data_IF_714022025854
#
_entry.id   IF_714022025854
#
_cell.length_a   1.000
_cell.length_b   1.000
_cell.length_c   1.000
_cell.angle_alpha   90.00
_cell.angle_beta   90.00
_cell.angle_gamma   90.00
#
_symmetry.space_group_name_H-M   'P 1'
#
loop_
_entity.id
_entity.type
_entity.pdbx_description
1 polymer ?
#
# COMPACT_ATOMS: atom_id res chain seq x y z
N UNK A 1 22.15 13.44 -2.27
CA UNK A 1 20.96 13.08 -1.75
C UNK A 1 21.32 11.57 -1.30
N UNK A 2 21.59 11.12 -0.27
CA UNK A 2 21.39 9.80 0.24
C UNK A 2 20.10 9.24 0.26
N UNK A 3 19.34 8.43 -0.78
CA UNK A 3 18.28 8.27 -0.58
C UNK A 3 18.68 6.47 -0.08
N UNK A 4 17.44 6.68 0.95
CA UNK A 4 17.33 4.98 1.59
C UNK A 4 16.42 3.99 0.48
N UNK A 5 17.45 3.07 0.50
CA UNK A 5 17.19 1.63 -0.66
C UNK A 5 15.68 1.14 0.45
N UNK A 6 14.65 1.17 -0.42
CA UNK A 6 13.27 0.41 -0.06
C UNK A 6 13.05 -1.15 -0.70
N UNK A 7 12.51 -1.47 0.42
CA UNK A 7 12.13 -3.46 -0.71
C UNK A 7 10.26 -3.03 -1.03
N UNK A 8 9.78 -2.73 -2.13
CA UNK A 8 9.02 -2.16 -2.41
C UNK A 8 7.45 -3.53 -2.87
N UNK A 9 7.92 -4.68 -2.49
CA UNK A 9 7.84 -6.06 -2.58
C UNK A 9 6.93 -6.16 -1.11
N UNK A 10 7.55 -5.76 -0.33
CA UNK A 10 7.08 -5.55 1.54
C UNK A 10 5.46 -5.55 1.39
N UNK A 11 5.13 -4.31 0.65
CA UNK A 11 3.63 -3.78 1.17
C UNK A 11 2.51 -4.46 0.14
N UNK A 12 3.13 -5.76 -0.75
CA UNK A 12 2.40 -6.62 -2.02
C UNK A 12 2.36 -8.06 -1.20
N UNK A 13 3.41 -8.13 -0.41
CA UNK A 13 3.77 -9.31 0.22
C UNK A 13 4.66 -10.46 -0.72
N UNK A 14 5.14 -9.88 -1.69
CA UNK A 14 5.88 -10.59 -2.39
C UNK A 14 6.88 -10.82 -1.69
N UNK A 15 7.40 -9.87 -0.84
CA UNK A 15 8.43 -10.27 0.36
C UNK A 15 7.92 -10.02 1.65
N UNK A 16 8.77 -10.89 2.67
CA UNK A 16 8.44 -10.63 4.27
C UNK A 16 8.99 -9.69 5.03
N UNK A 17 8.70 -8.61 5.20
CA UNK A 17 9.23 -7.71 5.89
C UNK A 17 8.41 -6.15 6.34
N UNK A 18 9.82 -5.30 6.67
CA UNK A 18 8.85 -4.04 6.49
C UNK A 18 9.40 -3.00 5.76
N UNK A 19 9.87 -3.18 4.59
CA UNK A 19 10.15 -2.83 3.05
C UNK A 19 11.40 -2.04 3.07
N UNK A 20 12.04 -2.18 4.09
CA UNK A 20 12.84 -0.97 5.18
C UNK A 20 12.82 0.09 5.70
N UNK A 21 11.64 0.27 6.25
CA UNK A 21 10.65 1.19 7.27
C UNK A 21 10.59 1.13 8.73
N UNK A 22 10.66 2.41 9.06
CA UNK A 22 10.54 2.03 10.56
C UNK A 22 9.07 1.83 10.89
N UNK A 23 8.99 1.07 11.79
CA UNK A 23 7.48 0.13 12.33
C UNK A 23 7.58 -0.14 10.74
N UNK A 24 7.58 -0.66 9.70
CA UNK A 24 7.44 -1.13 8.43
C UNK A 24 6.16 -1.76 8.52
N UNK A 25 6.72 -3.39 9.21
CA UNK A 25 6.43 -4.01 9.42
C UNK A 25 4.56 -4.49 10.32
N UNK A 26 4.62 -3.53 11.00
CA UNK A 26 3.33 -2.69 11.85
C UNK A 26 2.40 -2.28 10.96
N UNK A 27 2.76 -1.20 10.40
CA UNK A 27 2.00 -0.54 9.45
C UNK A 27 1.67 -1.34 8.11
N UNK A 28 2.10 -2.25 7.74
CA UNK A 28 1.73 -3.16 6.67
C UNK A 28 0.74 -3.90 7.55
N UNK A 29 0.77 -4.96 8.72
CA UNK A 29 0.12 -5.49 9.48
C UNK A 29 -1.24 -4.59 9.90
N UNK A 30 -1.60 -3.77 10.17
CA UNK A 30 -2.30 -2.70 10.64
C UNK A 30 -3.06 -2.52 9.52
N UNK A 31 -2.60 -2.44 8.47
CA UNK A 31 -3.14 -1.63 7.14
C UNK A 31 -4.25 -2.65 6.70
N UNK A 32 -3.49 -4.12 6.65
CA UNK A 32 -3.98 -5.07 6.35
C UNK A 32 -5.35 -5.76 7.13
N UNK A 33 -5.06 -5.38 8.37
CA UNK A 33 -6.25 -5.69 9.17
C UNK A 33 -7.38 -4.97 9.10
N UNK A 34 -6.89 -3.42 8.53
CA UNK A 34 -8.36 -2.70 8.46
C UNK A 34 -9.12 -2.88 6.92
N UNK A 35 -7.97 -3.29 6.25
CA UNK A 35 -8.98 -3.71 4.68
C UNK A 35 -9.62 -5.17 4.88
N UNK A 36 -9.59 -5.97 6.13
CA UNK A 36 -9.76 -7.45 5.80
C UNK A 36 -11.40 -7.58 6.82
N UNK A 37 -11.50 -8.60 7.39
CA UNK A 37 -13.18 -8.63 8.08
C UNK A 37 -12.95 -9.53 9.12
N UNK A 38 -12.27 -9.41 9.67
CA UNK A 38 -11.46 -9.95 11.20
C UNK A 38 -11.23 -8.82 12.40
N UNK A 39 -12.56 -8.90 12.78
CA UNK A 39 -12.28 -7.43 13.99
C UNK A 39 -11.24 -7.95 14.97
N UNK A 40 -10.89 -9.01 15.53
CA UNK A 40 -9.97 -9.82 16.19
C UNK A 40 -8.69 -9.68 15.69
N UNK A 41 -8.51 -9.62 14.69
CA UNK A 41 -7.34 -9.38 14.05
C UNK A 41 -6.63 -7.83 14.18
N UNK A 42 -7.99 -7.30 13.96
CA UNK A 42 -8.01 -5.42 13.49
C UNK A 42 -7.75 -4.94 15.15
N UNK A 43 -8.42 -5.59 16.23
CA UNK A 43 -8.13 -5.00 17.62
C UNK A 43 -6.42 -5.47 18.05
N UNK A 44 -5.79 -6.37 17.74
CA UNK A 44 -4.36 -6.90 17.80
C UNK A 44 -3.67 -6.13 17.60
N UNK A 45 -4.11 -5.98 16.00
CA UNK A 45 -2.72 -4.89 15.31
C UNK A 45 -2.56 -3.48 15.68
N UNK A 46 -4.17 -3.22 15.89
CA UNK A 46 -4.55 -1.27 16.48
C UNK A 46 -3.44 -1.34 17.92
N UNK A 47 -3.75 -2.52 18.67
CA UNK A 47 -3.01 -1.70 19.92
C UNK A 47 -1.56 -2.50 19.65
N UNK A 48 -0.99 -3.26 18.63
CA UNK A 48 0.45 -3.72 18.41
C UNK A 48 1.69 -2.68 17.31
N UNK A 49 0.15 -1.53 16.94
CA UNK A 49 0.81 -0.47 16.15
C UNK A 49 1.23 0.45 17.20
N UNK A 50 -0.06 0.75 17.83
CA UNK A 50 -0.14 2.03 18.86
C UNK A 50 0.98 2.16 20.05
N UNK A 51 1.50 0.63 20.51
CA UNK A 51 2.59 0.54 21.45
C UNK A 51 4.16 1.21 20.58
N UNK A 52 3.82 1.31 19.31
CA UNK A 52 5.27 1.81 18.75
C UNK A 52 5.28 2.66 17.95
N UNK A 53 4.38 3.41 17.63
CA UNK A 53 4.07 4.83 17.32
C UNK A 53 3.44 6.12 18.03
N UNK A 54 3.59 7.49 18.28
CA UNK A 54 3.01 8.32 19.00
C UNK A 54 1.32 8.09 18.49
N UNK A 55 0.09 9.09 19.11
CA UNK A 55 -0.82 8.75 18.97
C UNK A 55 -1.27 9.85 17.72
N UNK A 56 -0.60 11.12 17.67
CA UNK A 56 -0.67 11.68 16.30
C UNK A 56 -0.45 11.10 15.18
N UNK A 57 0.51 9.96 15.01
CA UNK A 57 1.32 9.62 14.20
C UNK A 57 0.12 8.12 14.12
N UNK A 58 -0.20 8.00 14.89
CA UNK A 58 -1.35 6.90 14.26
C UNK A 58 -2.63 7.51 13.80
N UNK A 59 -2.93 8.41 14.47
CA UNK A 59 -4.27 9.12 13.50
C UNK A 59 -3.93 9.90 12.30
N UNK A 60 -2.37 10.31 12.12
CA UNK A 60 -2.26 10.27 10.33
C UNK A 60 -2.23 8.87 9.95
N UNK A 61 -1.77 7.61 10.19
CA UNK A 61 -2.08 6.57 9.99
C UNK A 61 -3.14 6.37 9.20
N UNK A 62 -4.20 6.40 9.78
CA UNK A 62 -5.45 6.16 10.09
C UNK A 62 -6.26 6.71 8.89
N UNK A 63 -5.94 8.05 8.97
CA UNK A 63 -6.51 9.31 7.58
C UNK A 63 -5.92 8.74 6.11
N UNK A 64 -4.34 7.82 6.21
CA UNK A 64 -3.84 7.61 4.84
C UNK A 64 -4.63 6.53 4.89
N UNK A 65 -4.53 5.62 5.60
CA UNK A 65 -5.48 4.41 5.05
C UNK A 65 -6.95 4.49 4.52
N UNK A 66 -7.54 5.74 5.54
CA UNK A 66 -8.39 5.99 4.35
C UNK A 66 -8.90 6.61 3.25
N UNK A 67 -8.25 8.04 3.28
CA UNK A 67 -7.78 8.36 1.77
C UNK A 67 -7.74 7.41 0.64
N UNK A 68 -6.32 6.75 0.88
CA UNK A 68 -6.33 5.99 0.09
C UNK A 68 -7.33 4.58 -0.42
N UNK A 69 -7.86 3.88 0.52
CA UNK A 69 -9.46 3.00 0.40
C UNK A 69 -9.95 3.54 -0.46
N UNK A 70 -10.34 5.16 -0.27
CA UNK A 70 -11.65 5.85 -1.03
C UNK A 70 -11.06 5.87 -2.35
N UNK A 71 -9.74 6.67 -2.86
CA UNK A 71 -9.35 6.90 -4.28
C UNK A 71 -9.17 5.61 -5.07
N UNK A 72 -8.51 4.68 -4.26
CA UNK A 72 -8.45 3.29 -5.54
C UNK A 72 -10.07 2.94 -5.37
N UNK A 73 -10.92 2.72 -4.97
CA UNK A 73 -12.38 2.49 -5.06
C UNK A 73 -12.62 3.59 -6.16
N UNK A 74 -13.09 4.50 -5.87
CA UNK A 74 -13.04 5.43 -7.37
C UNK A 74 -12.65 5.56 -8.81
N UNK A 75 -11.15 5.41 -8.21
CA UNK A 75 -10.10 4.59 -9.62
C UNK A 75 -10.69 3.45 -10.74
N UNK A 76 -10.77 2.29 -9.73
CA UNK A 76 -11.49 0.91 -10.25
C UNK A 76 -12.98 1.38 -11.02
N UNK A 77 -13.48 2.26 -10.11
CA UNK A 77 -15.05 2.36 -10.63
C UNK A 77 -15.19 2.80 -11.76
N UNK A 78 -14.14 4.26 -11.96
CA UNK A 78 -14.60 4.99 -13.06
C UNK A 78 -13.69 3.99 -14.01
N UNK A 79 -12.45 3.33 -14.29
CA UNK A 79 -11.67 2.71 -14.60
C UNK A 79 -11.02 3.59 -15.25
N UNK A 80 -10.25 4.56 -14.61
CA UNK A 80 -9.50 5.18 -15.06
C UNK A 80 -7.84 4.98 -15.40
N UNK A 81 -7.32 4.87 -16.51
CA UNK A 81 -6.01 4.40 -16.91
C UNK A 81 -4.73 5.20 -16.55
N UNK A 82 -3.54 4.34 -16.15
CA UNK A 82 -2.57 5.31 -15.64
C UNK A 82 -1.96 6.11 -17.19
N UNK A 83 -1.86 6.95 -16.79
CA UNK A 83 -1.52 8.07 -17.38
C UNK A 83 0.44 7.63 -18.15
N UNK A 84 0.25 7.63 -19.48
CA UNK A 84 1.10 7.20 -20.29
C UNK A 84 2.60 7.40 -20.20
N UNK A 85 2.86 8.91 -18.94
CA UNK A 85 4.12 8.92 -18.92
C UNK A 85 4.87 8.72 -17.91
N UNK A 86 3.89 8.26 -16.81
CA UNK A 86 3.62 7.37 -15.16
C UNK A 86 4.23 6.22 -15.98
N UNK A 87 3.04 5.42 -16.71
CA UNK A 87 3.38 3.86 -17.34
C UNK A 87 4.83 3.77 -17.73
N UNK A 88 5.26 4.62 -18.81
CA UNK A 88 7.05 4.96 -19.29
C UNK A 88 7.83 4.53 -18.05
N UNK A 89 7.63 5.92 -16.93
CA UNK A 89 8.61 5.46 -16.06
C UNK A 89 8.44 4.95 -14.83
N UNK A 90 7.65 4.29 -14.65
CA UNK A 90 6.95 3.40 -13.63
C UNK A 90 7.40 2.22 -13.73
N UNK A 91 7.84 1.44 -14.99
CA UNK A 91 7.85 -0.27 -15.11
C UNK A 91 8.50 -0.83 -13.88
N UNK A 92 9.87 -0.30 -13.82
CA UNK A 92 10.43 -1.30 -12.21
C UNK A 92 9.33 -1.08 -11.43
N UNK A 93 8.78 0.14 -10.83
CA UNK A 93 8.23 -0.24 -9.43
C UNK A 93 7.23 -0.65 -9.96
N UNK A 94 6.63 -1.13 -10.89
CA UNK A 94 5.24 -2.27 -10.83
C UNK A 94 5.77 -3.24 -11.20
N UNK A 95 6.67 -3.59 -11.90
CA UNK A 95 7.00 -5.21 -11.87
C UNK A 95 7.55 -5.55 -10.40
N UNK A 96 8.45 -4.85 -9.53
CA UNK A 96 8.98 -5.08 -7.80
C UNK A 96 7.62 -5.55 -7.10
N UNK A 97 6.45 -4.76 -7.41
CA UNK A 97 5.07 -4.52 -6.67
C UNK A 97 4.38 -5.70 -7.33
N UNK A 98 5.17 -6.25 -8.67
CA UNK A 98 3.51 -7.45 -8.75
C UNK A 98 2.68 -7.12 -9.50
N UNK A 99 2.14 -5.82 -10.12
CA UNK A 99 0.91 -5.09 -10.24
C UNK A 99 0.26 -5.93 -10.77
N UNK A 100 0.96 -6.35 -12.17
CA UNK A 100 0.24 -6.85 -12.99
C UNK A 100 -0.93 -8.37 -12.79
N UNK A 101 -0.78 -8.73 -11.91
CA UNK A 101 -1.68 -9.80 -10.91
C UNK A 101 -3.22 -9.35 -10.40
N UNK A 102 -3.20 -8.22 -10.10
CA UNK A 102 -4.13 -7.61 -10.04
C UNK A 102 -5.07 -7.04 -11.08
N UNK A 103 -6.14 -7.11 -11.05
CA UNK A 103 -7.61 -7.47 -11.85
C UNK A 103 -7.81 -5.84 -13.05
N UNK A 104 -7.04 -4.29 -11.75
CA UNK A 104 -7.69 -3.07 -11.99
C UNK A 104 -6.42 -2.81 -13.30
N UNK A 105 -5.01 -3.90 -13.52
CA UNK A 105 -4.27 -3.85 -14.49
C UNK A 105 -4.35 -4.06 -15.71
N UNK A 106 -6.05 -4.39 -15.72
CA UNK A 106 -7.16 -4.01 -17.63
C UNK A 106 -7.19 -2.90 -17.87
N UNK A 107 -7.50 -1.89 -16.49
CA UNK A 107 -7.68 -0.64 -16.47
C UNK A 107 -6.78 0.11 -17.51
N UNK A 108 -5.37 -0.59 -17.55
CA UNK A 108 -4.05 0.08 -18.33
C UNK A 108 -3.90 -0.34 -19.15
N UNK A 109 -5.03 -0.65 -20.56
CA UNK A 109 -4.14 -1.70 -21.60
C UNK A 109 -3.78 -0.67 -22.58
N UNK A 110 -2.55 -1.41 -23.16
CA UNK A 110 -1.55 -0.63 -24.49
C UNK A 110 -1.65 0.78 -24.00
N UNK A 111 -0.92 1.24 -22.60
CA UNK A 111 0.56 2.32 -22.56
C UNK A 111 1.23 2.25 -23.70
N UNK A 112 1.26 2.34 -25.13
CA UNK A 112 1.89 2.21 -26.00
C UNK A 112 3.15 2.71 -26.61
#
# INVERSE_FOLDING_TARGET
MSGKAVELGAVTGQVAGDGGIEHGARLIAFTDAVLGSDDGRLAREREALRAVITPEAFVDTCALIGAFNVVDRVADATGIPLDAMLYEGSQDVRDELGLARFRSAANTPGAS
#
